data_IF_124952676710
#
_entry.id   IF_124952676710
#
_cell.length_a   1.000
_cell.length_b   1.000
_cell.length_c   1.000
_cell.angle_alpha   90.00
_cell.angle_beta   90.00
_cell.angle_gamma   90.00
#
_symmetry.space_group_name_H-M   'P 1'
#
loop_
_entity.id
_entity.type
_entity.pdbx_description
1 polymer ?
#
# COMPACT_ATOMS: atom_id res chain seq x y z
N UNK A 1 -1.62 5.55 4.25
CA UNK A 1 -1.85 4.43 4.07
C UNK A 1 -3.75 3.60 3.96
N UNK A 2 -4.03 2.65 4.25
CA UNK A 2 -5.57 1.71 4.01
C UNK A 2 -6.51 2.27 4.88
N UNK A 3 -5.63 2.19 5.99
CA UNK A 3 -6.14 2.54 6.84
C UNK A 3 -5.98 3.40 8.14
N UNK A 4 -5.10 4.37 7.64
CA UNK A 4 -4.72 5.44 7.92
C UNK A 4 -5.20 6.83 7.87
N UNK A 5 -5.72 7.37 9.28
CA UNK A 5 -7.10 8.83 8.54
C UNK A 5 -6.31 10.09 9.05
N UNK A 6 -4.96 10.20 9.30
CA UNK A 6 -4.24 11.28 9.34
C UNK A 6 -4.11 12.22 8.98
N UNK A 7 -4.25 12.10 7.19
CA UNK A 7 -4.69 13.05 6.30
C UNK A 7 -6.24 13.74 6.54
N UNK A 8 -7.26 13.26 6.76
CA UNK A 8 -7.99 13.28 7.09
C UNK A 8 -8.23 14.68 8.75
N UNK A 9 -7.53 13.57 9.61
CA UNK A 9 -8.22 14.22 10.88
C UNK A 9 -7.15 15.27 10.74
N UNK A 10 -5.65 14.89 11.01
CA UNK A 10 -4.77 16.58 11.29
C UNK A 10 -4.52 16.97 9.63
N UNK A 11 -5.11 16.80 8.86
CA UNK A 11 -5.17 17.98 7.19
C UNK A 11 -3.69 17.73 7.03
N UNK A 12 -3.00 16.39 6.94
CA UNK A 12 -1.07 16.77 6.63
C UNK A 12 -1.48 15.54 5.80
N UNK A 13 -0.40 15.81 4.96
CA UNK A 13 -0.03 14.28 4.10
C UNK A 13 -0.04 15.03 2.28
N UNK A 14 1.11 14.29 1.77
CA UNK A 14 1.43 14.60 0.10
C UNK A 14 1.18 13.35 -0.60
N UNK A 15 0.65 13.49 -1.63
CA UNK A 15 0.41 12.46 -2.61
C UNK A 15 1.78 11.69 -2.98
N UNK A 16 2.02 10.02 -2.62
CA UNK A 16 3.02 9.41 -2.37
C UNK A 16 3.98 9.23 -3.86
N UNK A 17 3.66 9.22 -4.72
CA UNK A 17 4.86 9.02 -5.69
C UNK A 17 5.46 10.56 -5.48
N UNK A 18 4.63 11.98 -5.53
CA UNK A 18 5.63 13.14 -5.26
C UNK A 18 6.59 12.99 -4.13
N UNK A 19 6.07 12.24 -3.08
CA UNK A 19 7.02 12.40 -1.89
C UNK A 19 8.01 11.54 -2.15
N UNK A 20 8.08 10.30 -2.58
CA UNK A 20 8.90 9.32 -3.39
C UNK A 20 9.78 10.19 -4.14
N UNK A 21 9.67 10.97 -5.11
CA UNK A 21 10.00 11.29 -5.85
C UNK A 21 10.56 12.60 -5.63
N UNK A 22 10.18 13.30 -4.74
CA UNK A 22 10.99 14.30 -4.22
C UNK A 22 11.97 14.58 -3.07
N UNK A 23 12.10 13.48 -2.39
CA UNK A 23 12.61 12.51 -1.46
C UNK A 23 13.87 12.34 -2.19
N UNK A 24 13.32 11.39 -2.74
CA UNK A 24 14.92 10.86 -4.06
C UNK A 24 15.84 11.15 -4.31
N UNK A 25 14.84 12.90 -4.85
CA UNK A 25 15.82 14.27 -5.65
C UNK A 25 16.74 14.82 -4.29
N UNK A 26 16.14 14.70 -3.43
CA UNK A 26 16.70 15.53 -2.14
C UNK A 26 17.77 15.39 -1.82
N UNK A 27 18.02 13.72 -1.78
CA UNK A 27 18.99 12.38 -1.47
C UNK A 27 20.02 12.09 -2.30
N UNK A 28 20.00 12.99 -3.78
CA UNK A 28 20.45 12.80 -4.71
C UNK A 28 22.07 12.33 -4.44
N UNK A 29 22.33 11.21 -4.90
CA UNK A 29 24.39 10.96 -4.47
C UNK A 29 24.76 11.44 -2.78
N UNK A 30 23.82 11.12 -2.03
CA UNK A 30 24.22 10.74 -0.42
C UNK A 30 24.25 9.25 -0.57
N UNK A 31 23.79 8.91 -0.91
CA UNK A 31 24.25 7.17 -0.53
C UNK A 31 22.83 6.51 0.65
N UNK A 32 22.17 7.47 0.98
CA UNK A 32 21.34 7.10 1.32
C UNK A 32 19.95 6.51 0.77
N UNK A 33 19.22 5.24 0.97
CA UNK A 33 18.43 4.49 0.05
C UNK A 33 16.42 4.97 0.82
N UNK A 34 16.25 4.85 -0.20
CA UNK A 34 14.36 5.58 -0.23
C UNK A 34 13.70 4.23 -0.16
N UNK A 35 13.04 3.78 1.13
CA UNK A 35 11.62 3.28 1.51
C UNK A 35 10.39 3.88 0.82
N UNK A 36 9.58 3.42 -0.18
CA UNK A 36 8.28 3.86 -0.74
C UNK A 36 7.43 2.96 0.27
N UNK A 37 6.82 3.58 1.45
CA UNK A 37 5.89 3.26 2.29
C UNK A 37 4.40 3.76 1.81
N UNK A 38 3.67 2.75 1.78
CA UNK A 38 2.04 3.21 1.64
C UNK A 38 2.02 3.43 0.05
N UNK A 39 0.59 3.16 -0.51
CA UNK A 39 0.11 3.27 -1.70
C UNK A 39 0.04 2.39 -2.70
N UNK A 40 0.66 1.27 -2.15
CA UNK A 40 1.12 0.10 -2.89
C UNK A 40 -0.41 -0.88 -2.92
N UNK A 41 -1.20 -1.03 -3.80
CA UNK A 41 -2.48 -1.63 -4.16
C UNK A 41 -1.91 -2.71 -5.13
N UNK A 42 -1.47 -2.93 -6.29
CA UNK A 42 -1.18 -3.82 -7.11
C UNK A 42 0.43 -3.45 -7.46
N UNK A 43 0.88 -4.84 -8.54
CA UNK A 43 2.58 -4.77 -8.89
C UNK A 43 2.85 -3.48 -9.63
N UNK A 44 2.20 -3.06 -10.39
CA UNK A 44 2.30 -1.85 -11.21
C UNK A 44 2.43 -0.36 -10.23
N UNK A 45 1.77 -0.31 -8.44
CA UNK A 45 2.27 0.54 -8.17
C UNK A 45 3.68 0.41 -7.95
N UNK A 46 4.34 -0.77 -7.80
CA UNK A 46 5.41 -0.92 -7.11
C UNK A 46 6.54 -0.42 -8.23
N UNK A 47 6.18 -0.67 -9.68
CA UNK A 47 6.95 -0.28 -10.67
C UNK A 47 7.11 1.43 -10.78
N UNK A 48 5.96 2.01 -10.33
CA UNK A 48 5.94 3.22 -10.02
C UNK A 48 6.23 3.76 -8.94
N UNK A 49 6.73 3.34 -7.70
CA UNK A 49 7.25 3.62 -6.78
C UNK A 49 9.00 3.57 -7.10
N UNK A 50 9.63 2.46 -7.81
CA UNK A 50 10.85 2.29 -8.07
C UNK A 50 11.17 3.17 -8.94
N UNK A 51 10.43 3.21 -10.09
CA UNK A 51 10.72 4.41 -10.99
C UNK A 51 10.60 6.09 -11.06
N UNK A 52 10.02 6.57 -9.35
CA UNK A 52 10.17 7.66 -8.89
C UNK A 52 11.31 7.49 -8.15
N UNK A 53 12.11 6.88 -8.07
CA UNK A 53 13.79 6.55 -7.05
C UNK A 53 13.91 6.20 -5.96
N UNK A 54 12.80 5.07 -5.28
CA UNK A 54 12.57 4.48 -4.26
C UNK A 54 13.66 3.13 -4.78
N UNK A 55 14.06 2.67 -3.82
CA UNK A 55 15.06 1.53 -3.42
C UNK A 55 14.50 0.48 -3.17
N UNK A 56 13.49 0.81 -2.38
CA UNK A 56 12.55 -0.49 -1.80
C UNK A 56 11.25 0.08 -1.50
N UNK A 57 10.17 -0.63 -1.25
CA UNK A 57 8.70 -0.81 -1.33
C UNK A 57 8.37 -1.35 0.37
N UNK A 58 7.68 -0.72 0.92
CA UNK A 58 6.90 -1.35 2.44
C UNK A 58 5.15 -1.16 1.98
N UNK A 59 4.86 -2.24 2.27
CA UNK A 59 2.81 -2.44 2.33
C UNK A 59 2.56 -2.73 3.21
N UNK A 60 1.59 -2.45 3.82
CA UNK A 60 0.57 -3.11 4.93
C UNK A 60 -0.11 -3.47 4.45
N UNK A 61 -1.38 -3.22 3.70
CA UNK A 61 -2.77 -4.18 3.56
C UNK A 61 -2.50 -5.27 2.30
N UNK A 62 -1.50 -4.91 1.71
CA UNK A 62 -0.68 -5.89 0.93
C UNK A 62 -0.84 -7.19 1.04
N UNK A 63 0.05 -7.03 2.19
CA UNK A 63 0.49 -8.46 3.10
C UNK A 63 -0.79 -8.88 4.32
N UNK A 64 -1.63 -7.78 4.65
CA UNK A 64 -1.93 -7.94 6.17
C UNK A 64 -3.28 -9.43 5.82
N UNK A 65 -3.61 -9.55 4.66
CA UNK A 65 -4.21 -10.55 4.33
C UNK A 65 -3.67 -12.19 4.36
N UNK A 66 -2.39 -11.93 4.62
CA UNK A 66 -1.62 -13.52 3.91
C UNK A 66 -1.69 -14.00 5.15
N UNK A 67 -1.76 -15.48 4.96
CA UNK A 67 -1.51 -16.50 6.68
C UNK A 67 -0.70 -16.40 7.41
N UNK A 68 0.75 -15.86 7.19
CA UNK A 68 1.55 -15.33 8.26
C UNK A 68 1.57 -14.00 9.06
N UNK A 69 0.82 -13.33 8.40
CA UNK A 69 -0.07 -11.69 9.18
C UNK A 69 -0.61 -12.16 10.82
N UNK A 70 -0.09 -11.54 11.61
CA UNK A 70 -0.65 -11.64 12.93
C UNK A 70 -1.83 -11.49 13.26
N UNK A 71 -2.79 -10.70 12.22
CA UNK A 71 -4.71 -10.62 12.62
C UNK A 71 -5.05 -11.99 12.61
N UNK A 72 -6.34 -11.80 13.03
CA UNK A 72 -7.15 -13.17 13.67
C UNK A 72 -7.78 -13.37 12.03
N UNK A 73 -8.09 -14.82 11.87
CA UNK A 73 -8.90 -14.85 10.61
C UNK A 73 -10.07 -15.03 11.21
N UNK A 74 -10.90 -14.12 10.10
CA UNK A 74 -12.47 -14.39 10.24
C UNK A 74 -13.36 -14.46 9.08
N UNK A 75 -14.40 -15.73 9.58
CA UNK A 75 -15.29 -16.01 8.61
C UNK A 75 -16.36 -14.87 8.64
N UNK A 76 -16.76 -14.69 7.48
CA UNK A 76 -17.72 -13.55 7.21
C UNK A 76 -17.97 -13.82 5.93
N UNK A 77 -19.47 -13.88 6.41
CA UNK A 77 -20.35 -13.90 5.06
C UNK A 77 -20.12 -15.36 3.75
N UNK A 78 -19.31 -16.64 4.59
CA UNK A 78 -18.73 -17.81 3.97
C UNK A 78 -17.38 -17.61 3.71
N UNK A 79 -16.86 -16.22 3.68
CA UNK A 79 -15.52 -15.68 3.25
C UNK A 79 -14.65 -15.79 4.50
N UNK A 80 -13.48 -15.99 3.94
CA UNK A 80 -11.77 -15.79 5.06
C UNK A 80 -11.79 -14.49 4.77
N UNK A 81 -11.20 -13.98 6.01
CA UNK A 81 -10.89 -12.40 5.97
C UNK A 81 -9.80 -12.50 7.13
N UNK A 82 -8.51 -11.73 7.28
CA UNK A 82 -7.73 -11.28 8.05
C UNK A 82 -8.15 -10.25 9.08
N UNK A 83 -8.15 -9.86 10.21
CA UNK A 83 -8.06 -8.51 10.98
C UNK A 83 -6.71 -7.52 10.79
N UNK A 84 -7.06 -6.69 10.43
CA UNK A 84 -6.68 -5.91 10.53
C UNK A 84 -6.70 -4.28 11.04
N UNK A 85 -5.81 -3.52 11.48
CA UNK A 85 -5.50 -2.39 12.33
C UNK A 85 -4.48 -1.34 11.60
N UNK A 86 -4.79 -0.32 11.73
CA UNK A 86 -3.77 1.28 12.37
C UNK A 86 -3.35 0.82 13.17
N UNK A 87 -2.13 1.55 13.31
CA UNK A 87 -0.87 1.46 14.30
C UNK A 87 -1.81 2.51 15.06
N UNK A 88 -2.82 3.86 14.96
CA UNK A 88 -3.29 5.33 15.04
C UNK A 88 -4.85 4.54 15.65
N UNK A 89 -5.19 3.82 15.51
CA UNK A 89 -6.44 3.28 15.95
C UNK A 89 -6.72 2.89 17.47
N UNK A 90 -7.68 2.96 17.95
CA UNK A 90 -7.64 3.09 19.33
C UNK A 90 -7.46 1.96 20.22
N UNK A 91 -7.29 0.25 19.52
CA UNK A 91 -7.07 -0.78 19.98
C UNK A 91 -5.34 -0.45 19.71
N UNK A 92 -4.87 -0.20 18.55
CA UNK A 92 -3.58 -0.31 18.71
C UNK A 92 -2.80 0.31 19.45
N UNK A 93 -3.31 1.90 19.64
CA UNK A 93 -3.01 2.81 21.04
C UNK A 93 -2.93 2.45 22.32
N UNK A 94 -4.01 1.10 22.96
CA UNK A 94 -4.17 0.69 23.90
C UNK A 94 -3.00 -0.11 24.23
N UNK A 95 -2.98 -0.83 23.33
CA UNK A 95 -1.29 -1.84 23.00
C UNK A 95 0.07 -1.19 23.01
N UNK A 96 -0.11 -0.11 22.78
CA UNK A 96 1.60 0.80 22.90
C UNK A 96 1.87 1.72 21.79
N UNK A 97 1.02 1.51 21.32
CA UNK A 97 1.33 2.65 20.05
C UNK A 97 1.17 4.06 20.24
N UNK A 98 0.81 4.81 21.39
CA UNK A 98 0.44 5.94 21.67
C UNK A 98 1.29 7.05 21.64
N UNK A 99 2.95 6.61 21.94
CA UNK A 99 3.79 7.54 21.99
C UNK A 99 4.07 7.73 20.47
N UNK A 100 3.98 7.38 19.39
CA UNK A 100 3.79 7.59 18.08
C UNK A 100 2.84 9.08 17.48
N UNK A 101 1.63 8.81 18.47
CA UNK A 101 1.15 9.92 18.25
C UNK A 101 1.16 10.78 19.57
N UNK A 102 2.17 10.97 20.16
CA UNK A 102 2.13 11.93 20.71
C UNK A 102 0.99 12.01 22.27
N UNK A 103 0.75 10.82 22.44
CA UNK A 103 -0.24 10.30 23.46
C UNK A 103 -0.28 9.72 24.48
N UNK A 104 1.00 9.48 24.70
CA UNK A 104 1.67 8.33 25.46
C UNK A 104 1.47 9.09 27.30
N UNK A 105 1.36 10.10 27.41
CA UNK A 105 0.88 10.49 28.75
C UNK A 105 -0.84 10.81 28.77
N UNK A 106 -1.55 10.13 28.19
CA UNK A 106 -3.10 10.41 28.15
C UNK A 106 -3.69 8.27 28.54
N UNK A 107 -3.97 8.41 29.46
CA UNK A 107 -4.50 7.21 30.38
C UNK A 107 -6.28 6.96 30.38
N UNK A 108 -6.67 7.98 29.78
CA UNK A 108 -8.26 7.74 29.66
C UNK A 108 -8.39 7.75 27.95
N UNK A 109 -9.05 6.33 27.78
CA UNK A 109 -9.09 6.03 26.17
C UNK A 109 -9.98 6.92 25.60
N UNK A 110 -11.31 7.46 26.11
CA UNK A 110 -12.27 8.37 26.00
C UNK A 110 -11.30 9.92 25.20
N UNK A 111 -10.10 10.01 25.56
CA UNK A 111 -9.72 11.43 25.42
C UNK A 111 -8.28 10.97 24.11
N UNK A 112 -8.37 9.47 23.74
CA UNK A 112 -7.36 9.59 22.85
C UNK A 112 -8.15 10.27 21.20
N UNK A 113 -7.18 10.43 20.81
CA UNK A 113 -7.59 11.31 19.08
C UNK A 113 -6.95 9.91 17.68
N UNK A 114 -7.84 9.10 17.44
CA UNK A 114 -7.60 7.99 16.68
C UNK A 114 -7.17 8.80 15.55
N UNK A 115 -5.89 8.16 14.82
CA UNK A 115 -5.40 8.34 13.20
C UNK A 115 -5.65 7.29 12.68
N UNK A 116 -6.31 6.28 13.03
CA UNK A 116 -6.35 5.03 11.91
C UNK A 116 -7.70 4.06 12.58
N UNK A 117 -7.95 3.23 11.78
CA UNK A 117 -9.27 2.36 11.65
C UNK A 117 -8.98 0.91 12.17
N UNK A 118 -9.64 0.30 12.53
CA UNK A 118 -9.91 -1.26 12.93
C UNK A 118 -10.42 -2.05 12.02
N UNK A 119 -10.71 -2.66 10.87
CA UNK A 119 -10.94 -3.44 9.49
C UNK A 119 -10.93 -4.77 9.57
N UNK A 120 -11.26 -5.69 8.85
CA UNK A 120 -10.89 -6.69 7.92
C UNK A 120 -10.59 -6.89 6.45
N UNK A 121 -9.52 -7.44 6.14
CA UNK A 121 -9.39 -7.59 4.82
C UNK A 121 -9.60 -8.94 3.91
N UNK A 122 -9.51 -9.22 2.95
CA UNK A 122 -9.81 -10.38 2.23
C UNK A 122 -8.58 -11.25 2.64
N UNK A 123 -8.76 -12.49 3.14
CA UNK A 123 -7.27 -13.78 3.28
C UNK A 123 -7.00 -13.61 1.29
N UNK A 124 -5.97 -13.98 1.47
CA UNK A 124 -4.78 -13.80 0.07
C UNK A 124 -4.23 -15.21 -0.15
N UNK A 125 -3.85 -15.92 1.36
CA UNK A 125 -3.50 -17.17 0.48
C UNK A 125 -1.86 -17.46 1.27
N UNK A 126 -0.53 -17.51 1.24
CA UNK A 126 0.09 -17.36 1.62
C UNK A 126 1.08 -16.20 1.24
N UNK A 127 2.25 -15.83 2.20
CA UNK A 127 2.78 -14.70 1.81
C UNK A 127 3.69 -14.91 0.63
N UNK A 128 4.23 -15.94 0.22
CA UNK A 128 5.32 -16.61 -0.82
C UNK A 128 4.38 -16.78 -2.44
N UNK A 129 2.54 -17.02 -2.17
CA UNK A 129 2.03 -16.67 -3.58
C UNK A 129 1.90 -15.15 -3.79
N UNK A 130 1.56 -14.22 -2.80
CA UNK A 130 0.99 -12.89 -3.16
C UNK A 130 2.99 -12.08 -3.93
N UNK A 131 3.81 -12.40 -2.97
CA UNK A 131 5.27 -11.89 -3.76
C UNK A 131 5.29 -12.98 -5.19
N UNK A 132 4.91 -13.97 -5.39
CA UNK A 132 5.14 -14.42 -6.69
C UNK A 132 4.56 -13.45 -7.60
N UNK A 133 2.94 -13.25 -7.20
CA UNK A 133 2.23 -12.34 -8.17
C UNK A 133 3.05 -10.92 -8.52
N UNK A 134 3.73 -10.47 -7.32
CA UNK A 134 4.31 -8.63 -7.55
C UNK A 134 4.95 -8.97 -8.04
N UNK A 135 6.24 -10.00 -7.55
CA UNK A 135 7.42 -10.39 -8.23
C UNK A 135 7.26 -10.63 -10.58
N UNK A 136 5.92 -11.26 -10.70
CA UNK A 136 5.66 -11.16 -12.13
C UNK A 136 5.43 -9.97 -12.81
N UNK A 137 4.62 -9.52 -11.78
CA UNK A 137 3.80 -8.10 -12.36
C UNK A 137 5.22 -6.84 -12.22
N UNK A 138 6.04 -6.93 -11.42
CA UNK A 138 6.93 -6.23 -11.46
C UNK A 138 7.87 -6.16 -12.56
N UNK A 139 8.58 -8.06 -12.93
CA UNK A 139 9.17 -8.19 -13.69
C UNK A 139 8.51 -7.80 -15.68
N UNK A 140 7.19 -8.08 -15.20
CA UNK A 140 6.74 -8.03 -16.61
C UNK A 140 6.73 -6.37 -16.84
N UNK A 141 6.19 -5.66 -16.12
CA UNK A 141 6.65 -4.12 -16.32
C UNK A 141 7.59 -3.58 -16.92
N UNK A 142 8.99 -3.83 -15.94
CA UNK A 142 10.52 -4.00 -16.85
C UNK A 142 10.68 -4.44 -18.34
N UNK A 143 10.03 -5.81 -18.53
CA UNK A 143 9.57 -6.06 -19.76
C UNK A 143 9.29 -4.51 -20.79
N UNK A 144 8.08 -4.63 -20.73
CA UNK A 144 7.55 -3.26 -20.98
C UNK A 144 8.00 -2.02 -21.19
N UNK A 145 9.08 -1.83 -20.42
CA UNK A 145 9.94 -0.77 -20.52
C UNK A 145 11.69 -1.19 -21.14
N UNK A 146 11.75 -2.08 -21.21
CA UNK A 146 13.31 -2.83 -21.84
C UNK A 146 13.94 -2.07 -20.77
N UNK A 147 14.01 -2.47 -19.37
CA UNK A 147 14.21 -2.06 -18.20
C UNK A 147 15.33 -3.54 -17.89
N UNK A 148 16.15 -3.46 -17.75
CA UNK A 148 16.79 -5.08 -17.80
C UNK A 148 17.08 -4.63 -16.17
N UNK A 149 17.32 -3.83 -15.26
CA UNK A 149 17.56 -3.81 -14.05
C UNK A 149 17.04 -2.41 -13.23
N UNK A 150 16.88 -2.54 -12.03
CA UNK A 150 16.36 -1.31 -11.47
C UNK A 150 17.18 -0.26 -11.86
N UNK A 151 18.19 -0.29 -11.39
CA UNK A 151 19.12 1.21 -12.03
C UNK A 151 18.22 1.51 -13.45
N UNK A 152 18.42 0.96 -14.50
CA UNK A 152 17.51 1.43 -16.03
C UNK A 152 16.42 2.01 -15.43
N UNK A 153 15.67 1.05 -15.02
CA UNK A 153 14.11 0.96 -14.47
C UNK A 153 14.23 3.34 -13.99
N UNK A 154 15.07 3.16 -13.16
CA UNK A 154 14.97 4.57 -12.23
C UNK A 154 15.23 5.73 -13.26
N UNK A 155 16.37 5.22 -13.97
CA UNK A 155 16.87 6.28 -15.85
C UNK A 155 16.24 6.93 -16.49
N UNK A 156 14.90 5.50 -16.68
CA UNK A 156 15.20 5.72 -18.18
C UNK A 156 13.52 6.15 -18.62
N UNK A 157 12.82 5.80 -17.17
CA UNK A 157 11.27 5.85 -17.27
C UNK A 157 10.90 6.94 -17.62
N UNK A 158 9.71 7.32 -18.00
CA UNK A 158 8.92 8.77 -18.95
C UNK A 158 7.57 8.52 -17.65
N UNK A 159 6.87 8.92 -16.57
CA UNK A 159 5.80 9.25 -16.27
C UNK A 159 4.57 9.94 -17.44
N UNK A 160 3.79 9.61 -17.23
CA UNK A 160 2.38 10.43 -18.26
C UNK A 160 1.60 10.93 -17.24
N UNK A 161 0.98 11.89 -16.69
CA UNK A 161 -0.26 12.44 -15.87
C UNK A 161 -1.49 12.22 -17.02
N UNK A 162 -2.54 10.99 -16.12
CA UNK A 162 -3.74 10.91 -16.77
C UNK A 162 -4.61 11.86 -15.66
N UNK A 163 -5.72 11.64 -16.54
CA UNK A 163 -7.22 12.34 -16.07
C UNK A 163 -7.46 11.21 -14.53
N UNK A 164 -9.04 11.33 -14.39
CA UNK A 164 -9.45 10.73 -13.58
C UNK A 164 -10.13 9.61 -14.60
N UNK A 165 -10.59 9.85 -15.50
CA UNK A 165 -11.37 9.37 -16.63
C UNK A 165 -10.07 8.06 -17.77
N UNK A 166 -9.30 8.37 -17.41
CA UNK A 166 -7.93 8.23 -17.62
C UNK A 166 -7.48 6.69 -16.59
N UNK A 167 -7.52 6.90 -15.34
CA UNK A 167 -7.57 6.18 -14.69
C UNK A 167 -8.78 4.83 -14.52
N UNK A 168 -9.84 4.96 -14.95
CA UNK A 168 -11.47 3.82 -15.05
C UNK A 168 -10.67 3.71 -16.35
N UNK A 169 -10.62 4.05 -17.25
CA UNK A 169 -10.00 3.62 -18.60
C UNK A 169 -8.85 2.18 -18.25
N UNK A 170 -8.13 2.49 -17.17
CA UNK A 170 -6.93 1.53 -17.30
C UNK A 170 -7.21 0.51 -16.58
N UNK A 171 -8.78 0.32 -16.22
CA UNK A 171 -9.32 -1.08 -15.58
C UNK A 171 -10.43 -1.53 -16.43
N UNK A 172 -10.26 -2.81 -16.04
CA UNK A 172 -11.81 -3.58 -16.91
C UNK A 172 -12.92 -2.92 -16.94
N UNK A 173 -13.13 -2.36 -17.95
CA UNK A 173 -14.27 -1.55 -18.01
C UNK A 173 -15.37 -1.95 -19.09
N UNK A 174 -16.91 -1.69 -19.03
CA UNK A 174 -17.83 -2.42 -19.68
C UNK A 174 -18.04 -3.88 -19.83
N UNK A 175 -17.49 -4.80 -18.68
CA UNK A 175 -17.91 -6.15 -18.84
C UNK A 175 -17.83 -6.79 -17.17
N UNK A 176 -19.03 -7.55 -16.83
CA UNK A 176 -19.03 -8.62 -15.62
C UNK A 176 -17.89 -9.26 -15.26
N UNK A 177 -17.16 -8.97 -14.78
CA UNK A 177 -16.10 -10.47 -14.48
C UNK A 177 -16.85 -11.67 -14.01
N UNK A 178 -16.56 -12.03 -14.72
CA UNK A 178 -16.73 -13.53 -13.93
C UNK A 178 -15.86 -14.51 -13.90
N UNK A 179 -14.45 -14.20 -13.26
CA UNK A 179 -13.74 -15.51 -13.11
C UNK A 179 -12.58 -13.88 -12.58
N UNK A 180 -11.91 -14.08 -11.42
CA UNK A 180 -10.96 -12.95 -10.66
C UNK A 180 -9.71 -14.06 -10.71
N UNK A 181 -9.06 -13.11 -11.12
CA UNK A 181 -7.26 -13.22 -11.93
C UNK A 181 -6.74 -13.33 -10.35
N UNK A 182 -5.28 -13.82 -9.92
CA UNK A 182 -4.86 -13.71 -8.37
C UNK A 182 -4.10 -12.62 -8.16
N UNK A 183 -4.17 -11.87 -9.27
CA UNK A 183 -3.22 -10.47 -8.89
C UNK A 183 -4.05 -9.28 -9.13
N UNK A 184 -5.32 -9.39 -9.74
CA UNK A 184 -6.46 -8.16 -9.86
C UNK A 184 -7.51 -8.60 -8.97
N UNK A 185 -8.33 -7.90 -8.21
CA UNK A 185 -9.62 -7.60 -8.20
C UNK A 185 -10.03 -6.50 -8.01
N UNK A 186 -11.38 -6.13 -8.59
CA UNK A 186 -11.73 -4.49 -8.08
C UNK A 186 -12.59 -4.60 -6.97
N UNK A 187 -11.56 -3.69 -6.05
CA UNK A 187 -12.70 -3.83 -4.88
C UNK A 187 -13.49 -3.21 -4.79
N UNK A 188 -14.95 -3.80 -5.01
CA UNK A 188 -15.86 -3.20 -4.69
C UNK A 188 -16.16 -2.60 -3.16
N UNK A 189 -16.17 -1.71 -2.82
CA UNK A 189 -16.37 -0.95 -1.00
C UNK A 189 -17.97 -1.17 -1.18
N UNK A 190 -18.04 -2.34 -0.91
CA UNK A 190 -19.53 -2.72 0.04
C UNK A 190 -19.53 -2.88 1.26
#
# INVERSE_FOLDING_TARGET
GSICTTRIIAGVGIPQLSAVYNVARAIEGSGVPVIADGGIRYSGDIIKALAAGADSIMAGSLFAGVEESPGDTIIYNGRKFKAYRGMGSIEAMQQGSKDRYFQDVEDDIRKLVPEGIEARVPYKGTLSEVIFQMMGGLRAGMGYLGAKNISVLKAESKFTRITHSGIIESHPHDVAITRESPNYSRKSIE
#
